data_IF_542995140594
#
_entry.id   IF_542995140594
#
_cell.length_a   1.000
_cell.length_b   1.000
_cell.length_c   1.000
_cell.angle_alpha   90.00
_cell.angle_beta   90.00
_cell.angle_gamma   90.00
#
_symmetry.space_group_name_H-M   'P 1'
#
loop_
_entity.id
_entity.type
_entity.pdbx_description
1 polymer ?
#
# COMPACT_ATOMS: atom_id res chain seq x y z
N UNK A 1 -4.07 5.63 -1.48
CA UNK A 1 -3.33 4.43 -1.06
C UNK A 1 -2.63 4.09 -1.77
N UNK A 2 -1.25 3.66 -1.78
CA UNK A 2 0.22 3.09 -2.66
C UNK A 2 0.71 1.57 -2.32
N UNK A 3 1.22 1.01 -2.92
CA UNK A 3 2.06 0.04 -2.70
C UNK A 3 3.73 0.02 -3.29
N UNK A 4 4.12 0.17 -2.46
CA UNK A 4 5.67 0.87 -2.81
C UNK A 4 6.48 -0.54 -2.63
N UNK A 5 6.99 -1.01 -3.98
CA UNK A 5 8.37 -1.82 -3.86
C UNK A 5 10.08 -1.46 -3.95
N UNK A 6 10.48 -1.74 -3.24
CA UNK A 6 12.27 -0.92 -3.34
C UNK A 6 12.61 -2.07 -4.73
N UNK A 7 13.13 -1.61 -5.27
CA UNK A 7 13.68 -2.20 -6.43
C UNK A 7 15.44 -1.69 -6.58
N UNK A 8 16.56 -2.28 -6.62
CA UNK A 8 17.80 -2.28 -6.70
C UNK A 8 17.92 -0.64 -7.54
N UNK A 9 17.56 -0.65 -8.49
CA UNK A 9 17.94 0.53 -9.25
C UNK A 9 16.22 1.90 -9.08
N UNK A 10 14.99 1.31 -8.82
CA UNK A 10 14.38 2.19 -8.50
C UNK A 10 13.54 2.05 -7.42
N UNK A 11 12.19 2.52 -6.82
CA UNK A 11 11.67 2.27 -6.07
C UNK A 11 10.28 2.60 -7.22
N UNK A 12 9.44 0.98 -7.06
CA UNK A 12 8.11 0.96 -7.92
C UNK A 12 7.10 1.40 -7.01
N UNK A 13 5.79 2.26 -7.54
CA UNK A 13 5.16 2.96 -7.10
C UNK A 13 3.70 2.39 -7.70
N UNK A 14 2.86 1.48 -6.92
CA UNK A 14 1.54 0.63 -7.75
C UNK A 14 0.30 1.57 -6.92
N UNK A 15 0.09 2.90 -7.33
CA UNK A 15 -1.58 3.37 -6.70
C UNK A 15 -2.83 2.11 -6.82
N UNK A 16 -3.32 1.89 -5.19
CA UNK A 16 -3.65 1.05 -5.23
C UNK A 16 -5.20 1.48 -5.01
N UNK A 17 -5.37 2.69 -4.56
CA UNK A 17 -6.76 3.55 -4.00
C UNK A 17 -7.00 5.31 -3.85
N UNK A 18 -7.46 5.72 -4.17
CA UNK A 18 -7.80 7.28 -3.97
C UNK A 18 -9.35 7.44 -3.89
N UNK A 19 -9.30 8.56 -3.16
CA UNK A 19 -10.77 8.89 -2.41
C UNK A 19 -10.61 10.32 -3.04
N UNK A 20 -11.72 10.68 -3.75
CA UNK A 20 -11.78 12.36 -3.66
C UNK A 20 -12.26 13.16 -2.41
N UNK A 21 -11.55 14.57 -2.26
CA UNK A 21 -12.18 15.38 -1.17
C UNK A 21 -13.28 15.84 -0.79
N UNK A 22 -14.51 15.58 -2.05
CA UNK A 22 -15.32 16.20 -1.33
C UNK A 22 -16.31 14.26 -0.76
N UNK A 23 -15.45 13.57 -1.03
CA UNK A 23 -16.44 12.08 -0.27
C UNK A 23 -16.10 12.11 0.97
N UNK A 24 -15.77 13.25 2.15
CA UNK A 24 -15.86 12.88 3.22
C UNK A 24 -16.51 13.92 3.65
N UNK A 25 -16.98 14.17 4.83
CA UNK A 25 -17.75 14.90 5.46
C UNK A 25 -17.19 15.42 6.66
N UNK A 26 -17.16 16.50 7.48
CA UNK A 26 -16.32 16.99 8.31
C UNK A 26 -16.89 16.29 10.04
N UNK A 27 -16.23 15.42 10.31
CA UNK A 27 -15.88 15.11 11.98
C UNK A 27 -15.29 13.64 12.02
N UNK A 28 -15.53 12.59 12.83
CA UNK A 28 -15.31 11.11 12.90
C UNK A 28 -15.71 10.47 11.46
N UNK A 29 -14.86 9.76 11.21
CA UNK A 29 -15.04 9.33 9.63
C UNK A 29 -14.19 7.75 9.88
N UNK A 30 -14.87 6.78 8.93
CA UNK A 30 -14.03 5.67 9.11
C UNK A 30 -14.09 5.42 7.34
N UNK A 31 -13.08 4.69 7.49
CA UNK A 31 -13.24 4.41 5.60
C UNK A 31 -12.31 2.93 6.17
N UNK A 32 -13.18 1.82 4.92
CA UNK A 32 -13.10 0.75 4.52
C UNK A 32 -12.07 0.36 2.97
N UNK A 33 -10.86 0.45 2.42
CA UNK A 33 -10.47 0.70 1.53
C UNK A 33 -9.97 -0.56 1.45
N UNK A 34 -10.83 -1.48 0.01
CA UNK A 34 -10.30 -2.94 -0.42
C UNK A 34 -10.30 -2.98 -1.72
N UNK A 35 -9.06 -3.60 -2.31
CA UNK A 35 -8.33 -3.77 -3.79
C UNK A 35 -8.51 -5.21 -3.78
N UNK A 36 -9.10 -5.36 -4.53
CA UNK A 36 -9.25 -6.67 -5.38
C UNK A 36 -7.88 -7.76 -5.43
N UNK A 37 -6.99 -7.17 -6.00
CA UNK A 37 -5.81 -7.27 -6.83
C UNK A 37 -4.32 -6.48 -6.85
N UNK A 38 -3.11 -6.91 -6.22
CA UNK A 38 -2.42 -5.65 -6.54
C UNK A 38 -1.59 -5.78 -8.00
N UNK A 39 -1.64 -5.18 -9.07
CA UNK A 39 -0.95 -4.88 -9.90
C UNK A 39 0.49 -5.01 -9.48
N UNK A 40 1.22 -6.77 -10.01
CA UNK A 40 2.65 -6.42 -10.05
C UNK A 40 3.18 -6.70 -11.08
N UNK A 41 2.73 -6.54 -11.86
CA UNK A 41 3.30 -7.13 -13.98
C UNK A 41 4.21 -6.13 -13.88
N UNK A 42 4.58 -4.96 -13.52
CA UNK A 42 5.89 -4.09 -13.44
C UNK A 42 6.88 -4.35 -12.81
N UNK A 43 7.02 -5.43 -11.55
CA UNK A 43 7.69 -5.50 -10.60
C UNK A 43 8.53 -7.25 -11.22
N UNK A 44 9.81 -6.98 -10.96
CA UNK A 44 10.64 -8.40 -11.44
C UNK A 44 10.21 -9.09 -10.08
N UNK A 45 9.97 -10.80 -10.71
CA UNK A 45 9.10 -11.47 -10.21
C UNK A 45 10.34 -12.06 -9.01
N UNK A 46 11.70 -12.16 -9.18
CA UNK A 46 12.53 -11.83 -8.03
C UNK A 46 12.85 -10.55 -6.72
N UNK A 47 12.55 -9.91 -7.68
CA UNK A 47 12.21 -8.81 -6.35
C UNK A 47 10.92 -8.41 -5.41
N UNK A 48 9.78 -9.39 -5.89
CA UNK A 48 7.80 -9.24 -5.16
C UNK A 48 8.73 -10.22 -3.86
N UNK A 49 9.30 -11.31 -3.75
CA UNK A 49 9.54 -12.11 -2.67
C UNK A 49 10.53 -11.19 -1.59
N UNK A 50 10.44 -9.60 -1.77
CA UNK A 50 11.09 -8.91 -0.29
C UNK A 50 9.69 -8.03 0.33
N UNK A 51 10.15 -7.21 1.17
CA UNK A 51 9.62 -6.70 1.39
C UNK A 51 8.98 -5.08 0.81
N UNK A 52 7.74 -5.28 0.65
CA UNK A 52 7.01 -3.52 0.42
C UNK A 52 6.09 -3.20 1.51
N UNK A 53 6.05 -1.85 1.10
CA UNK A 53 5.36 -0.70 2.16
C UNK A 53 4.06 -0.79 0.98
N UNK A 54 2.90 -0.81 2.35
CA UNK A 54 1.55 -0.40 1.41
C UNK A 54 1.42 1.48 2.77
N UNK A 55 1.39 2.67 1.98
CA UNK A 55 1.17 3.59 2.30
C UNK A 55 -0.24 3.80 2.08
N UNK A 56 -0.40 4.64 3.50
CA UNK A 56 -1.75 5.73 3.20
C UNK A 56 -1.69 7.06 3.88
N UNK A 57 -1.52 7.81 2.80
CA UNK A 57 -1.41 9.03 2.83
C UNK A 57 -3.21 9.82 3.00
N UNK A 58 -3.19 10.23 4.43
CA UNK A 58 -4.22 11.17 5.26
C UNK A 58 -4.57 12.36 4.68
N UNK A 59 -5.13 13.50 3.79
CA UNK A 59 -5.18 14.63 3.27
C UNK A 59 -6.15 15.43 3.92
N UNK A 60 -5.99 16.90 4.02
CA UNK A 60 -6.76 17.72 4.97
C UNK A 60 -6.77 18.96 4.73
N UNK A 61 -7.71 19.55 3.47
CA UNK A 61 -7.41 20.59 2.16
C UNK A 61 -5.90 20.64 1.20
N UNK A 62 -5.70 19.73 0.63
CA UNK A 62 -5.43 19.25 0.57
C UNK A 62 -3.41 18.71 0.86
N UNK A 63 -2.97 19.21 1.74
CA UNK A 63 -2.36 19.08 3.14
C UNK A 63 -2.55 17.82 3.58
N UNK A 64 -0.76 16.77 3.16
CA UNK A 64 -1.06 15.31 3.87
C UNK A 64 -0.61 15.71 5.66
N UNK A 65 -1.43 15.33 6.15
CA UNK A 65 -2.12 15.62 7.46
C UNK A 65 -1.38 14.42 8.62
N UNK A 66 -1.29 13.09 8.08
CA UNK A 66 -0.95 11.79 8.54
C UNK A 66 -0.45 10.88 7.36
N UNK A 67 0.92 10.01 7.59
CA UNK A 67 1.20 8.92 6.94
C UNK A 67 1.21 7.60 7.49
N UNK A 68 0.61 6.11 7.16
CA UNK A 68 0.57 5.49 8.40
C UNK A 68 1.05 4.25 6.49
N UNK A 69 2.18 4.06 7.48
CA UNK A 69 3.04 2.66 6.98
C UNK A 69 3.07 1.12 7.96
N UNK A 70 2.57 0.02 6.75
CA UNK A 70 2.73 -1.00 7.17
C UNK A 70 3.67 -1.78 5.86
N UNK A 71 4.24 -2.32 6.35
CA UNK A 71 5.12 -3.19 6.01
C UNK A 71 4.48 -4.68 5.84
N UNK A 72 4.42 -4.81 3.94
CA UNK A 72 4.31 -6.37 3.68
C UNK A 72 5.43 -7.01 2.92
N UNK A 73 5.32 -7.79 3.87
CA UNK A 73 6.32 -9.28 3.22
C UNK A 73 6.05 -10.13 2.17
N UNK A 74 5.94 -10.25 0.99
CA UNK A 74 5.72 -11.63 0.16
C UNK A 74 6.53 -12.64 -0.15
N UNK A 75 6.03 -13.24 0.23
CA UNK A 75 6.75 -15.10 0.30
C UNK A 75 6.31 -16.07 -0.37
N UNK A 76 6.94 -16.31 -1.63
CA UNK A 76 6.75 -17.61 -2.18
C UNK A 76 6.39 -18.78 -1.78
N UNK A 77 5.66 -20.12 -1.15
CA UNK A 77 5.48 -21.48 -0.66
C UNK A 77 5.23 -22.08 -1.52
N UNK A 78 5.67 -22.97 -2.29
CA UNK A 78 5.51 -23.86 -3.12
C UNK A 78 5.26 -23.65 -4.30
N UNK A 79 5.24 -22.25 -4.84
CA UNK A 79 4.29 -22.04 -6.14
C UNK A 79 3.45 -20.70 -6.15
N UNK A 80 3.08 -20.46 -4.94
CA UNK A 80 1.94 -19.51 -4.37
C UNK A 80 2.66 -18.46 -3.54
N UNK A 81 2.06 -17.68 -4.03
CA UNK A 81 2.79 -16.06 -3.05
C UNK A 81 1.87 -15.85 -2.28
N UNK A 82 2.31 -16.12 -0.97
CA UNK A 82 1.41 -15.40 0.76
C UNK A 82 1.98 -14.18 1.10
N UNK A 83 1.52 -13.36 1.75
CA UNK A 83 1.56 -12.60 1.94
C UNK A 83 1.43 -12.00 3.46
N UNK A 84 1.91 -11.32 4.05
CA UNK A 84 2.21 -10.91 5.75
C UNK A 84 2.42 -9.37 5.61
N UNK A 85 1.30 -8.62 6.36
CA UNK A 85 1.36 -7.10 6.96
C UNK A 85 1.30 -6.95 8.32
N UNK A 86 2.78 -5.82 8.75
CA UNK A 86 2.70 -5.95 9.97
C UNK A 86 2.34 -4.40 10.03
N UNK A 87 1.75 -4.31 10.65
CA UNK A 87 1.13 -2.56 11.01
C UNK A 87 2.14 -2.11 12.03
N UNK A 88 1.83 -0.77 12.17
CA UNK A 88 2.76 0.22 12.80
C UNK A 88 2.15 0.84 14.29
N UNK A 89 0.78 0.01 14.64
CA UNK A 89 -0.46 0.24 15.64
C UNK A 89 -0.18 -0.91 16.72
N UNK A 90 0.57 -2.32 15.99
CA UNK A 90 0.63 -3.05 16.84
C UNK A 90 1.85 -3.36 17.88
#
# INVERSE_FOLDING_TARGET
VEYLVDGMLRRHVVPLASTPPDFYDSGPQAALISVDSVDVSKVEPGKLANAGLLKVDVREGGENVCTINCVVMVEERGGEFTREIYSPFE
#
